data_IF_727614690680
#
_entry.id   IF_727614690680
#
_cell.length_a   1.000
_cell.length_b   1.000
_cell.length_c   1.000
_cell.angle_alpha   90.00
_cell.angle_beta   90.00
_cell.angle_gamma   90.00
#
_symmetry.space_group_name_H-M   'P 1'
#
loop_
_entity.id
_entity.type
_entity.pdbx_description
1 polymer ?
#
# COMPACT_ATOMS: atom_id res chain seq x y z
N UNK A 1 -27.30 -12.14 -1.41
CA UNK A 1 -26.87 -11.11 0.07
C UNK A 1 -27.42 -11.74 1.02
N UNK A 2 -26.50 -12.41 2.38
CA UNK A 2 -26.97 -13.05 3.21
C UNK A 2 -26.78 -11.78 4.38
N UNK A 3 -27.77 -11.63 5.68
CA UNK A 3 -27.28 -10.76 6.68
C UNK A 3 -27.98 -11.89 7.75
N UNK A 4 -28.23 -11.18 9.06
CA UNK A 4 -28.20 -11.69 10.33
C UNK A 4 -30.28 -12.25 9.82
N UNK A 5 -31.09 -11.00 8.91
CA UNK A 5 -32.39 -11.20 8.95
C UNK A 5 -32.92 -12.26 8.16
N UNK A 6 -31.95 -12.77 7.54
CA UNK A 6 -31.99 -13.97 6.01
C UNK A 6 -31.25 -13.15 4.72
N UNK A 7 -31.23 -14.35 3.66
CA UNK A 7 -30.95 -14.15 2.18
C UNK A 7 -31.94 -13.28 1.78
N UNK A 8 -31.41 -12.30 0.78
CA UNK A 8 -32.23 -11.78 -0.35
C UNK A 8 -31.18 -11.21 -1.66
N UNK A 9 -31.97 -11.51 -2.49
CA UNK A 9 -31.63 -10.85 -4.28
C UNK A 9 -31.49 -9.70 -4.27
N UNK A 10 -30.21 -8.90 -5.17
CA UNK A 10 -30.31 -7.42 -4.97
C UNK A 10 -29.34 -7.54 -6.34
N UNK A 11 -30.51 -6.40 -7.26
CA UNK A 11 -29.55 -6.05 -8.83
C UNK A 11 -29.04 -4.84 -8.90
N UNK A 12 -28.21 -4.88 -9.34
CA UNK A 12 -27.13 -3.69 -9.65
C UNK A 12 -26.09 -3.41 -10.73
N UNK A 13 -25.92 -2.43 -11.55
CA UNK A 13 -25.42 -1.88 -12.67
C UNK A 13 -24.13 -2.27 -12.13
N UNK A 14 -23.20 -2.16 -11.12
CA UNK A 14 -22.31 -2.41 -10.68
C UNK A 14 -22.05 -3.40 -9.29
N UNK A 15 -20.96 -4.34 -9.31
CA UNK A 15 -20.77 -4.90 -8.19
C UNK A 15 -18.77 -4.65 -7.76
N UNK A 16 -18.78 -3.77 -6.40
CA UNK A 16 -17.36 -3.95 -6.12
C UNK A 16 -16.99 -5.30 -5.01
N UNK A 17 -16.10 -5.87 -5.22
CA UNK A 17 -15.93 -7.07 -4.33
C UNK A 17 -14.83 -6.81 -3.45
N UNK A 18 -15.34 -6.60 -2.14
CA UNK A 18 -14.46 -6.21 -1.04
C UNK A 18 -14.45 -6.88 -0.11
N UNK A 19 -14.43 -8.43 -0.19
CA UNK A 19 -14.87 -9.51 0.69
C UNK A 19 -13.79 -10.35 1.01
N UNK A 20 -12.37 -10.05 1.08
CA UNK A 20 -11.15 -9.86 1.77
C UNK A 20 -10.61 -11.01 0.69
N UNK A 21 -9.54 -12.06 1.40
CA UNK A 21 -8.85 -12.99 1.01
C UNK A 21 -9.24 -14.12 0.40
N UNK A 22 -10.65 -14.38 1.41
CA UNK A 22 -11.12 -15.47 0.88
C UNK A 22 -12.50 -15.28 -0.33
N UNK A 23 -12.28 -14.01 -0.95
CA UNK A 23 -13.28 -13.42 -1.58
C UNK A 23 -14.67 -15.22 -2.50
N UNK A 24 -15.84 -14.74 -1.95
CA UNK A 24 -16.54 -16.11 -2.39
C UNK A 24 -17.23 -15.52 -4.30
N UNK A 25 -16.85 -13.87 -4.41
CA UNK A 25 -17.06 -13.20 -5.33
C UNK A 25 -15.86 -13.88 -6.69
N UNK A 26 -14.65 -13.90 -6.15
CA UNK A 26 -13.77 -14.48 -6.86
C UNK A 26 -14.20 -16.13 -6.96
N UNK A 27 -14.56 -16.52 -6.28
CA UNK A 27 -14.57 -17.86 -6.42
C UNK A 27 -15.69 -18.31 -7.33
N UNK A 28 -17.07 -17.65 -7.36
CA UNK A 28 -18.47 -17.90 -8.34
C UNK A 28 -17.49 -17.29 -10.01
N UNK A 29 -16.78 -16.39 -9.77
CA UNK A 29 -16.07 -16.22 -11.27
C UNK A 29 -15.42 -17.34 -11.64
N UNK A 30 -14.50 -18.37 -11.08
CA UNK A 30 -13.96 -19.24 -11.31
C UNK A 30 -12.53 -18.42 -11.61
N UNK A 31 -12.16 -17.36 -10.71
CA UNK A 31 -10.85 -16.36 -11.29
C UNK A 31 -9.43 -17.11 -10.36
N UNK A 32 -8.65 -17.05 -11.45
CA UNK A 32 -7.18 -17.55 -10.92
C UNK A 32 -6.42 -16.53 -9.50
N UNK A 33 -6.04 -16.79 -8.60
CA UNK A 33 -4.89 -15.95 -7.90
C UNK A 33 -3.79 -16.28 -7.61
N UNK A 34 -3.14 -15.73 -8.81
CA UNK A 34 -2.01 -16.10 -8.99
C UNK A 34 -1.29 -15.52 -7.90
N UNK A 35 0.42 -16.19 -7.80
CA UNK A 35 1.14 -15.41 -7.11
C UNK A 35 1.99 -16.97 -6.04
N UNK A 36 2.95 -16.30 -5.25
CA UNK A 36 3.44 -16.99 -4.04
C UNK A 36 2.91 -17.26 -2.79
N UNK A 37 2.50 -18.68 -2.14
CA UNK A 37 2.40 -19.00 -1.00
C UNK A 37 3.49 -18.91 -0.38
N UNK A 38 4.13 -18.49 1.18
CA UNK A 38 4.89 -18.44 1.97
C UNK A 38 4.65 -19.83 2.34
N UNK A 39 5.16 -20.97 2.42
CA UNK A 39 4.76 -22.11 3.52
C UNK A 39 5.43 -22.00 4.96
N UNK A 40 6.32 -20.86 5.32
CA UNK A 40 6.12 -20.50 6.57
C UNK A 40 5.06 -20.09 7.62
N UNK A 41 5.20 -20.63 8.73
CA UNK A 41 3.92 -20.58 9.66
C UNK A 41 4.65 -19.63 10.53
N UNK A 42 3.66 -18.71 11.25
CA UNK A 42 3.92 -17.80 12.49
C UNK A 42 2.23 -18.14 13.52
N UNK A 43 3.19 -17.85 14.55
CA UNK A 43 2.40 -17.85 16.06
C UNK A 43 2.40 -16.51 16.64
N UNK A 44 1.31 -16.26 16.61
CA UNK A 44 0.60 -14.83 17.39
C UNK A 44 0.02 -14.86 18.60
N UNK A 45 1.19 -14.47 19.36
CA UNK A 45 0.13 -14.55 20.66
C UNK A 45 -0.27 -13.02 21.28
N UNK A 46 -1.51 -12.70 21.78
CA UNK A 46 -1.64 -11.62 22.36
C UNK A 46 -1.27 -11.58 23.54
N UNK A 47 -0.78 -11.17 24.76
CA UNK A 47 -1.15 -11.43 26.18
C UNK A 47 -1.11 -9.98 27.12
N UNK A 48 -1.74 -10.39 28.19
CA UNK A 48 -2.09 -9.05 29.10
C UNK A 48 -1.00 -9.58 29.83
N UNK A 49 -0.16 -8.26 30.18
CA UNK A 49 1.32 -8.03 30.95
C UNK A 49 1.15 -7.21 31.65
N UNK A 50 2.11 -6.82 33.17
CA UNK A 50 2.27 -5.57 33.21
C UNK A 50 3.67 -5.85 33.94
N UNK A 51 4.26 -4.88 32.01
CA UNK A 51 5.61 -4.79 31.92
C UNK A 51 6.39 -3.32 32.12
N UNK A 52 7.46 -2.65 32.38
CA UNK A 52 8.07 -1.94 31.79
C UNK A 52 8.65 -2.14 30.60
N UNK A 53 8.33 -2.14 29.43
CA UNK A 53 8.67 -2.62 28.13
C UNK A 53 9.10 -1.32 27.77
N UNK A 54 9.43 -0.50 26.70
CA UNK A 54 9.25 0.61 25.56
C UNK A 54 8.65 0.20 25.08
N UNK A 55 7.87 1.56 24.24
CA UNK A 55 6.83 1.25 23.03
C UNK A 55 7.17 0.58 21.69
N UNK A 56 8.88 0.68 21.41
CA UNK A 56 9.42 0.08 20.37
C UNK A 56 9.08 -1.15 19.92
N UNK A 57 9.38 -1.23 18.43
CA UNK A 57 8.99 -3.10 18.10
C UNK A 57 10.30 -3.64 18.18
N UNK A 58 10.57 -5.06 19.22
CA UNK A 58 11.72 -5.83 18.95
C UNK A 58 11.81 -6.42 17.71
N UNK A 59 12.58 -6.92 17.02
CA UNK A 59 12.78 -7.86 16.32
C UNK A 59 13.99 -8.69 16.33
N UNK A 60 14.17 -9.90 16.55
CA UNK A 60 15.10 -10.80 16.86
C UNK A 60 15.34 -11.70 15.28
N UNK A 61 16.20 -11.46 14.71
CA UNK A 61 16.58 -12.83 14.07
C UNK A 61 17.02 -14.09 14.31
N UNK A 62 17.20 -14.54 15.31
CA UNK A 62 17.82 -15.07 15.99
C UNK A 62 18.35 -15.43 17.51
N UNK A 63 16.97 -15.33 18.41
CA UNK A 63 16.82 -15.03 19.38
C UNK A 63 17.10 -16.27 20.21
N UNK A 64 18.13 -16.02 21.50
CA UNK A 64 18.41 -17.32 22.31
C UNK A 64 17.22 -18.34 23.13
N UNK A 65 15.50 -17.63 23.08
CA UNK A 65 14.65 -18.49 23.70
C UNK A 65 13.73 -18.86 22.28
N UNK A 66 14.23 -18.50 21.13
CA UNK A 66 13.45 -19.64 19.83
C UNK A 66 14.44 -19.36 18.98
N UNK A 67 15.21 -20.33 19.18
CA UNK A 67 17.09 -21.10 18.37
C UNK A 67 16.52 -20.95 17.04
N UNK A 68 17.18 -20.34 15.24
CA UNK A 68 17.01 -20.43 14.57
C UNK A 68 15.99 -19.90 13.70
N UNK A 69 14.79 -18.96 14.19
CA UNK A 69 13.85 -18.67 14.45
C UNK A 69 13.45 -17.40 14.69
N UNK A 70 13.16 -16.45 13.73
CA UNK A 70 12.76 -15.20 13.89
C UNK A 70 11.30 -14.82 15.07
N UNK A 71 11.57 -13.68 16.28
CA UNK A 71 10.73 -13.54 16.87
C UNK A 71 10.19 -11.92 17.14
N UNK A 72 9.12 -11.52 17.22
CA UNK A 72 8.59 -10.42 17.46
C UNK A 72 7.92 -10.06 18.79
N UNK A 73 8.04 -8.52 19.17
CA UNK A 73 7.46 -8.32 20.53
C UNK A 73 6.97 -6.89 19.84
N UNK A 74 5.68 -6.34 20.23
CA UNK A 74 5.31 -5.13 20.39
C UNK A 74 4.62 -4.79 21.49
N UNK A 75 4.59 -3.37 22.44
CA UNK A 75 3.61 -3.04 22.91
C UNK A 75 2.18 -2.79 21.89
N UNK A 76 0.74 -2.96 22.81
CA UNK A 76 -0.26 -2.21 22.27
C UNK A 76 -1.02 -1.65 23.64
N UNK A 77 -1.74 -0.62 23.06
CA UNK A 77 -2.44 -0.60 24.43
C UNK A 77 -3.25 -1.11 25.59
N UNK A 78 -3.62 -0.82 26.49
CA UNK A 78 -4.26 -1.98 27.82
C UNK A 78 -3.13 -2.80 27.89
N UNK A 79 -1.55 -2.42 28.63
CA UNK A 79 -0.81 -3.57 28.76
C UNK A 79 -1.32 -5.20 27.98
N UNK A 80 -1.61 -4.55 26.50
CA UNK A 80 -1.02 -5.83 25.90
C UNK A 80 0.36 -6.00 25.12
N UNK A 81 0.64 -7.34 24.86
CA UNK A 81 1.94 -7.15 24.16
C UNK A 81 1.22 -8.61 23.35
N UNK A 82 2.09 -8.67 21.79
CA UNK A 82 1.75 -9.19 20.69
C UNK A 82 3.13 -9.83 20.59
N UNK A 83 3.34 -11.06 20.34
CA UNK A 83 4.34 -12.02 20.06
C UNK A 83 4.44 -13.01 18.89
N UNK A 84 4.49 -12.19 17.59
CA UNK A 84 4.99 -13.31 16.80
C UNK A 84 6.38 -14.55 16.78
N UNK A 85 5.94 -15.88 16.52
CA UNK A 85 7.04 -16.55 16.66
C UNK A 85 6.88 -17.17 15.37
N UNK A 86 8.15 -17.75 14.65
CA UNK A 86 8.13 -17.82 13.61
C UNK A 86 8.08 -19.56 13.99
N UNK A 87 7.60 -20.53 13.29
CA UNK A 87 7.39 -22.12 13.56
C UNK A 87 7.76 -23.09 12.58
N UNK A 88 8.22 -22.83 11.07
CA UNK A 88 8.31 -23.64 10.36
C UNK A 88 7.60 -24.10 9.24
N UNK A 89 7.57 -24.15 7.88
CA UNK A 89 6.78 -24.67 6.64
C UNK A 89 6.13 -26.18 7.57
N UNK A 90 6.67 -26.53 8.04
CA UNK A 90 5.71 -28.36 8.60
C UNK A 90 5.28 -28.16 9.77
N UNK A 91 4.99 -26.67 10.87
CA UNK A 91 4.25 -27.10 12.31
C UNK A 91 2.56 -26.66 11.84
N UNK A 92 1.64 -27.64 12.16
CA UNK A 92 0.49 -27.98 12.54
C UNK A 92 -0.13 -26.46 12.86
N UNK A 93 -0.66 -26.20 12.46
CA UNK A 93 -1.65 -24.30 13.39
C UNK A 93 -2.66 -25.07 14.23
N UNK A 94 -3.19 -26.36 14.01
CA UNK A 94 -4.02 -26.72 15.54
C UNK A 94 -3.43 -27.07 16.35
N UNK A 95 -2.09 -27.90 16.67
CA UNK A 95 -1.21 -28.12 17.05
C UNK A 95 -1.14 -26.96 18.15
N UNK A 96 -0.35 -26.49 17.21
CA UNK A 96 0.38 -25.34 17.95
C UNK A 96 -0.33 -23.98 18.51
N UNK A 97 -1.54 -24.03 18.30
CA UNK A 97 -2.62 -23.02 18.99
C UNK A 97 -2.90 -23.66 20.46
N UNK A 98 -2.29 -25.18 21.09
CA UNK A 98 -2.94 -25.64 21.75
C UNK A 98 -1.95 -24.77 23.45
N UNK A 99 -2.91 -24.77 24.35
CA UNK A 99 -2.14 -24.04 25.13
C UNK A 99 -0.62 -24.79 25.92
N UNK A 100 -0.81 -25.88 26.21
CA UNK A 100 0.46 -26.47 26.46
C UNK A 100 1.89 -26.58 25.28
N UNK A 101 1.44 -25.74 24.25
CA UNK A 101 2.97 -25.54 22.82
C UNK A 101 3.19 -24.28 22.83
N UNK A 102 1.52 -23.34 23.05
CA UNK A 102 2.21 -21.69 23.09
C UNK A 102 2.62 -21.24 24.57
N UNK A 103 2.05 -21.74 25.68
CA UNK A 103 2.41 -21.19 27.46
C UNK A 103 3.96 -20.88 27.40
N UNK A 104 4.10 -22.32 26.70
CA UNK A 104 5.97 -22.67 27.26
C UNK A 104 6.94 -21.34 26.53
N UNK A 105 6.41 -21.23 25.20
CA UNK A 105 7.24 -20.50 24.38
C UNK A 105 7.29 -18.89 25.09
N UNK A 106 6.14 -18.64 25.04
CA UNK A 106 6.04 -17.18 25.74
C UNK A 106 6.38 -17.27 27.07
N UNK A 107 6.18 -18.27 28.16
CA UNK A 107 7.21 -18.03 29.48
C UNK A 107 9.07 -18.22 29.07
N UNK A 108 9.47 -18.21 27.87
CA UNK A 108 10.43 -18.18 27.51
C UNK A 108 10.94 -16.41 27.23
N UNK A 109 10.00 -16.03 26.54
CA UNK A 109 10.08 -14.97 25.76
C UNK A 109 9.86 -13.72 26.71
N UNK A 110 8.90 -13.78 27.84
CA UNK A 110 8.48 -12.93 29.29
C UNK A 110 9.76 -13.12 29.86
N UNK A 111 10.77 -14.29 30.07
CA UNK A 111 11.33 -14.28 31.41
C UNK A 111 11.22 -15.03 32.70
N UNK A 112 9.83 -15.40 32.64
CA UNK A 112 9.36 -15.73 33.75
C UNK A 112 8.36 -14.73 34.26
N UNK A 113 8.32 -13.83 33.75
CA UNK A 113 6.96 -12.58 34.41
C UNK A 113 5.13 -13.51 34.20
N UNK A 114 4.59 -13.14 35.17
CA UNK A 114 3.07 -13.02 34.86
C UNK A 114 2.56 -12.75 33.69
N UNK A 115 1.95 -13.80 33.21
CA UNK A 115 1.17 -13.25 31.91
C UNK A 115 -0.47 -13.54 31.77
N UNK A 116 -1.48 -12.90 31.01
CA UNK A 116 -2.76 -13.52 30.96
C UNK A 116 -2.35 -14.30 29.61
N UNK A 117 -2.92 -15.65 28.88
CA UNK A 117 -2.69 -15.74 27.58
C UNK A 117 -4.33 -14.75 27.13
N UNK A 118 -4.54 -13.87 26.37
CA UNK A 118 -5.70 -13.38 25.42
C UNK A 118 -6.10 -13.87 24.41
N UNK A 119 -5.22 -13.84 23.32
CA UNK A 119 -5.29 -14.38 22.21
C UNK A 119 -4.08 -15.13 21.49
N UNK A 120 -4.53 -16.12 20.66
CA UNK A 120 -3.61 -17.02 19.88
C UNK A 120 -3.82 -17.17 18.46
N UNK A 121 -3.21 -17.03 17.35
CA UNK A 121 -3.55 -17.58 15.82
C UNK A 121 -2.20 -18.16 15.44
N UNK A 122 -2.43 -19.24 14.60
CA UNK A 122 -1.03 -19.75 13.67
C UNK A 122 -1.85 -18.92 11.91
N UNK A 123 -0.77 -18.40 11.17
CA UNK A 123 -1.06 -18.22 9.95
C UNK A 123 -0.11 -18.33 9.08
N UNK A 124 -0.15 -18.15 7.81
CA UNK A 124 0.48 -18.64 6.94
C UNK A 124 0.24 -17.40 6.03
N UNK A 125 1.82 -16.66 5.26
CA UNK A 125 1.85 -15.74 4.73
C UNK A 125 1.60 -15.71 3.10
N UNK A 126 0.96 -14.65 2.26
CA UNK A 126 0.32 -15.09 0.54
C UNK A 126 0.88 -13.73 -0.09
N UNK A 127 1.59 -13.75 -1.12
CA UNK A 127 1.68 -12.63 -2.19
C UNK A 127 1.20 -12.76 -2.95
N UNK A 128 -0.13 -12.59 -3.13
CA UNK A 128 -1.22 -12.98 -4.30
C UNK A 128 -2.17 -11.94 -5.27
N UNK A 129 -2.32 -11.92 -5.89
CA UNK A 129 -3.16 -11.33 -6.90
C UNK A 129 -4.40 -11.69 -7.90
N UNK A 130 -5.43 -11.04 -8.58
CA UNK A 130 -6.07 -11.38 -9.61
C UNK A 130 -5.04 -10.90 -10.78
N UNK A 131 -4.76 -11.50 -11.72
CA UNK A 131 -4.54 -10.84 -13.13
C UNK A 131 -5.21 -9.78 -13.74
N UNK A 132 -6.53 -9.16 -13.39
CA UNK A 132 -6.94 -8.07 -13.88
C UNK A 132 -8.21 -8.13 -12.24
N UNK A 133 -8.27 -6.88 -11.97
CA UNK A 133 -8.74 -6.67 -11.44
C UNK A 133 -10.01 -5.82 -11.81
N UNK A 134 -10.95 -5.45 -12.53
CA UNK A 134 -11.88 -5.35 -13.56
C UNK A 134 -12.51 -6.58 -14.15
N UNK A 135 -13.67 -7.26 -13.96
CA UNK A 135 -14.44 -8.44 -15.06
C UNK A 135 -15.60 -7.99 -15.38
N UNK A 136 -15.83 -6.91 -16.17
CA UNK A 136 -16.74 -6.50 -17.22
C UNK A 136 -17.57 -5.62 -15.68
N UNK A 137 -18.64 -6.01 -15.28
CA UNK A 137 -19.59 -5.28 -13.95
C UNK A 137 -18.96 -5.57 -12.75
N UNK A 138 -17.57 -5.95 -12.58
CA UNK A 138 -17.56 -6.90 -11.35
C UNK A 138 -16.01 -6.48 -11.26
N UNK A 139 -15.80 -5.90 -10.04
CA UNK A 139 -14.81 -4.88 -9.39
C UNK A 139 -14.13 -5.73 -8.31
N UNK A 140 -12.83 -5.88 -8.06
CA UNK A 140 -12.15 -5.83 -6.99
C UNK A 140 -10.78 -5.34 -6.32
N UNK A 141 -11.51 -5.21 -5.09
CA UNK A 141 -10.66 -4.09 -4.40
C UNK A 141 -10.04 -4.87 -2.90
N UNK A 142 -8.95 -4.40 -2.65
CA UNK A 142 -8.73 -4.64 -1.42
C UNK A 142 -8.42 -6.27 -1.33
N UNK A 143 -8.32 -7.31 -0.44
CA UNK A 143 -7.32 -8.08 -0.13
C UNK A 143 -8.39 -8.96 -1.56
N UNK A 144 -9.49 -8.96 -1.80
CA UNK A 144 -10.20 -9.59 -2.67
C UNK A 144 -9.64 -9.58 -3.70
N UNK A 145 -9.02 -8.43 -4.12
CA UNK A 145 -8.21 -8.59 -5.45
C UNK A 145 -6.52 -8.98 -5.18
N UNK A 146 -6.06 -8.45 -4.14
CA UNK A 146 -4.70 -8.75 -3.63
C UNK A 146 -4.22 -8.60 -2.67
N UNK A 147 -3.53 -9.85 -2.04
CA UNK A 147 -2.69 -9.95 -0.60
C UNK A 147 -1.20 -10.34 -0.69
N UNK A 148 -0.78 -9.76 0.28
CA UNK A 148 0.64 -9.38 0.46
C UNK A 148 1.18 -9.93 2.31
N UNK A 149 2.37 -10.17 2.38
CA UNK A 149 2.92 -10.19 3.60
C UNK A 149 2.75 -9.48 4.56
N UNK A 150 2.41 -8.95 5.31
CA UNK A 150 1.56 -8.00 6.80
C UNK A 150 2.91 -7.10 6.69
N UNK A 151 4.25 -7.91 6.48
CA UNK A 151 5.41 -7.04 6.60
C UNK A 151 5.75 -5.61 5.74
N UNK A 152 5.99 -4.62 6.45
CA UNK A 152 5.85 -3.07 5.51
C UNK A 152 4.09 -2.80 5.70
N UNK A 153 3.47 -3.21 6.39
CA UNK A 153 1.85 -2.80 6.71
C UNK A 153 1.27 -2.31 5.23
N UNK A 154 1.43 -3.07 4.07
CA UNK A 154 1.18 -2.77 2.95
C UNK A 154 -0.45 -3.32 2.56
N UNK A 155 -0.71 -4.95 3.40
CA UNK A 155 -2.32 -4.57 2.34
C UNK A 155 -3.38 -3.83 2.83
N UNK A 156 -3.38 -2.87 3.99
CA UNK A 156 -4.79 -2.36 4.17
C UNK A 156 -4.58 -0.76 3.76
N UNK A 157 -3.64 -0.58 3.51
CA UNK A 157 -3.02 1.02 2.79
C UNK A 157 -3.43 0.62 1.42
N UNK A 158 -2.64 -0.47 0.84
CA UNK A 158 -2.98 -0.43 -0.55
C UNK A 158 -4.50 -1.19 -1.09
N UNK A 159 -5.23 -1.70 -0.04
CA UNK A 159 -6.49 -1.47 -0.31
C UNK A 159 -7.49 -0.10 -0.25
N UNK A 160 -6.92 0.73 0.49
CA UNK A 160 -7.66 2.17 0.88
C UNK A 160 -7.35 2.86 -0.33
N UNK A 161 -6.01 2.62 -1.17
CA UNK A 161 -5.96 3.15 -2.34
C UNK A 161 -6.49 2.88 -3.52
N UNK A 162 -6.38 1.41 -3.74
CA UNK A 162 -8.03 1.26 -4.48
C UNK A 162 -9.36 1.86 -4.54
N UNK A 163 -9.86 1.88 -3.41
CA UNK A 163 -10.62 2.84 -3.39
C UNK A 163 -10.77 4.43 -3.83
N UNK A 164 -9.68 4.38 -3.32
CA UNK A 164 -9.41 6.17 -3.82
C UNK A 164 -8.88 6.49 -5.26
N UNK A 165 -8.43 5.54 -5.68
CA UNK A 165 -8.28 4.81 -7.30
C UNK A 165 -10.04 4.87 -8.46
N UNK A 166 -10.15 4.16 -7.84
CA UNK A 166 -11.79 3.55 -8.32
C UNK A 166 -13.14 4.66 -8.22
N UNK A 167 -12.82 5.42 -6.93
CA UNK A 167 -14.35 6.09 -6.55
C UNK A 167 -14.64 6.95 -7.69
N UNK A 168 -13.58 7.76 -7.89
CA UNK A 168 -13.47 8.97 -9.28
C UNK A 168 -14.12 8.73 -10.13
N UNK A 169 -13.43 7.16 -11.13
CA UNK A 169 -13.40 6.60 -11.85
C UNK A 169 -14.74 5.96 -12.30
N UNK A 170 -15.42 5.57 -11.17
CA UNK A 170 -16.80 4.53 -11.14
C UNK A 170 -17.95 5.66 -11.00
N UNK A 171 -17.65 6.68 -10.17
CA UNK A 171 -18.20 7.86 -10.03
C UNK A 171 -18.68 8.56 -11.87
N UNK A 172 -17.52 8.95 -12.36
CA UNK A 172 -17.39 9.00 -13.59
C UNK A 172 -18.20 8.22 -14.95
N UNK A 173 -18.10 7.29 -14.93
CA UNK A 173 -18.63 6.24 -15.73
C UNK A 173 -20.17 5.92 -15.28
N UNK A 174 -20.70 5.98 -14.39
CA UNK A 174 -22.19 5.86 -13.93
C UNK A 174 -22.73 7.04 -13.92
N UNK A 175 -22.30 8.38 -14.04
CA UNK A 175 -22.63 9.50 -14.40
C UNK A 175 -22.94 9.93 -15.80
N UNK A 176 -22.11 9.22 -16.58
CA UNK A 176 -21.73 8.80 -18.31
C UNK A 176 -20.75 10.29 -18.67
N UNK A 177 -20.04 10.78 -17.64
CA UNK A 177 -19.40 12.29 -18.12
C UNK A 177 -18.42 11.09 -18.93
N UNK A 178 -18.25 9.81 -19.08
CA UNK A 178 -16.86 8.67 -20.02
C UNK A 178 -17.22 7.46 -19.84
N UNK A 179 -17.01 6.47 -20.60
CA UNK A 179 -17.22 5.39 -21.24
C UNK A 179 -16.58 3.91 -20.04
N UNK A 180 -16.88 3.27 -20.08
CA UNK A 180 -16.28 2.36 -19.08
C UNK A 180 -14.88 1.99 -19.30
N UNK A 181 -13.89 2.02 -20.22
CA UNK A 181 -12.54 2.18 -20.68
C UNK A 181 -11.75 3.10 -19.95
N UNK A 182 -12.37 4.28 -18.82
CA UNK A 182 -11.91 4.43 -17.96
C UNK A 182 -10.99 3.25 -16.90
N UNK A 183 -12.06 2.28 -16.53
CA UNK A 183 -11.67 1.25 -15.28
C UNK A 183 -10.73 0.33 -15.74
N UNK A 184 -10.01 0.93 -16.75
CA UNK A 184 -8.83 -0.20 -17.40
C UNK A 184 -7.77 0.07 -16.97
N UNK A 185 -8.26 1.78 -17.02
CA UNK A 185 -6.92 2.41 -16.04
C UNK A 185 -6.66 2.02 -14.78
N UNK A 186 -7.95 1.78 -13.55
CA UNK A 186 -7.87 1.39 -12.34
C UNK A 186 -7.37 0.03 -12.61
N UNK A 187 -7.56 -0.84 -13.26
CA UNK A 187 -7.02 -2.57 -13.35
C UNK A 187 -5.16 -1.85 -14.07
N UNK A 188 -4.69 -1.03 -14.65
CA UNK A 188 -3.33 -1.64 -15.15
C UNK A 188 -3.02 -0.63 -13.98
N UNK A 189 -3.17 0.34 -12.81
CA UNK A 189 -2.21 0.79 -11.86
C UNK A 189 -2.38 0.63 -10.72
N UNK A 190 -3.66 -0.11 -10.23
CA UNK A 190 -3.58 -1.21 -9.01
C UNK A 190 -2.64 -2.54 -8.80
N UNK A 191 -3.24 -3.22 -10.21
CA UNK A 191 -1.91 -4.01 -10.29
C UNK A 191 -0.48 -3.85 -10.42
N UNK A 192 -0.55 -3.10 -10.92
CA UNK A 192 1.15 -2.16 -10.98
C UNK A 192 1.22 -1.72 -9.16
N UNK A 193 0.33 -0.79 -8.92
CA UNK A 193 0.64 -1.12 -7.25
C UNK A 193 1.16 -2.27 -6.47
N UNK A 194 0.04 -3.74 -6.82
CA UNK A 194 -0.01 -4.87 -6.38
C UNK A 194 1.11 -5.34 -6.48
N UNK A 195 1.96 -5.24 -7.72
CA UNK A 195 3.12 -5.71 -8.05
C UNK A 195 4.24 -5.10 -6.98
N UNK A 196 4.28 -3.65 -7.05
CA UNK A 196 5.46 -3.40 -6.17
C UNK A 196 5.55 -3.98 -4.70
N UNK A 197 3.78 -3.15 -4.38
CA UNK A 197 3.31 -4.44 -2.71
C UNK A 197 4.00 -5.55 -2.29
N UNK A 198 3.68 -6.40 -3.59
CA UNK A 198 4.26 -7.99 -3.35
C UNK A 198 5.89 -8.24 -3.50
N UNK A 199 6.07 -7.22 -4.60
CA UNK A 199 8.16 -7.16 -4.54
C UNK A 199 8.38 -6.68 -3.44
N UNK A 200 8.10 -5.95 -2.80
CA UNK A 200 8.98 -5.12 -1.31
C UNK A 200 8.74 -5.85 -0.31
N UNK A 201 7.15 -6.30 -0.05
CA UNK A 201 7.14 -7.67 1.71
C UNK A 201 7.66 -8.84 0.83
N UNK A 202 7.36 -9.55 -0.24
CA UNK A 202 8.37 -10.84 -0.63
C UNK A 202 10.17 -10.21 0.05
N UNK A 203 10.60 -9.54 -0.60
CA UNK A 203 11.85 -8.96 -0.16
C UNK A 203 12.16 -8.91 1.42
N UNK A 204 11.06 -8.38 2.11
CA UNK A 204 11.21 -8.27 3.44
C UNK A 204 11.26 -9.81 4.24
N UNK A 205 9.91 -10.37 3.76
CA UNK A 205 9.94 -11.57 3.99
C UNK A 205 11.24 -12.39 4.20
N UNK A 206 11.66 -12.73 2.79
CA UNK A 206 13.10 -13.38 2.20
C UNK A 206 14.46 -12.77 3.75
N UNK A 207 14.45 -11.60 3.59
CA UNK A 207 15.28 -11.24 4.68
C UNK A 207 15.16 -11.86 5.85
N UNK A 208 13.72 -11.55 6.86
CA UNK A 208 13.63 -11.92 7.98
C UNK A 208 13.56 -13.20 8.19
N UNK A 209 13.28 -14.00 7.30
CA UNK A 209 12.64 -15.78 7.66
C UNK A 209 14.05 -16.21 5.63
N UNK A 210 15.02 -15.85 5.92
CA UNK A 210 15.91 -16.91 4.80
C UNK A 210 15.40 -18.09 4.74
N UNK A 211 15.12 -18.67 2.97
CA UNK A 211 15.06 -20.07 2.95
C UNK A 211 15.81 -21.17 2.55
N UNK A 212 17.42 -20.38 2.88
CA UNK A 212 18.80 -21.34 2.37
C UNK A 212 20.03 -20.42 2.77
N UNK A 213 20.99 -21.02 2.63
CA UNK A 213 22.09 -20.64 3.32
C UNK A 213 22.64 -19.37 2.51
N UNK A 214 22.39 -19.31 1.22
CA UNK A 214 23.05 -17.94 0.53
C UNK A 214 22.03 -16.96 1.09
N UNK A 215 21.10 -16.58 1.24
CA UNK A 215 19.92 -15.26 1.49
C UNK A 215 20.50 -15.26 3.22
N UNK A 216 20.40 -16.23 3.93
CA UNK A 216 21.14 -16.49 5.64
C UNK A 216 22.81 -15.83 5.36
N UNK A 217 23.47 -15.96 4.49
CA UNK A 217 24.84 -15.32 4.57
C UNK A 217 24.90 -14.17 4.44
N UNK A 218 23.83 -14.00 3.10
CA UNK A 218 23.64 -12.08 2.93
C UNK A 218 22.85 -11.31 3.68
N UNK A 219 21.81 -11.66 4.30
CA UNK A 219 21.37 -10.87 5.75
C UNK A 219 22.52 -11.20 6.60
N UNK A 220 23.08 -11.85 7.28
CA UNK A 220 23.97 -11.84 8.04
C UNK A 220 25.22 -10.83 7.85
N UNK A 221 25.60 -10.70 6.68
CA UNK A 221 26.81 -10.08 6.00
C UNK A 221 25.95 -8.57 5.92
N UNK A 222 24.96 -8.11 5.73
CA UNK A 222 23.98 -7.09 5.57
C UNK A 222 24.12 -6.49 7.26
N UNK A 223 23.53 -7.47 7.81
CA UNK A 223 23.24 -6.52 9.88
C UNK A 223 24.69 -6.61 10.25
N UNK A 224 25.76 -7.53 9.87
CA UNK A 224 27.15 -7.27 10.16
C UNK A 224 27.58 -6.00 10.21
N UNK A 225 27.81 -5.45 8.68
CA UNK A 225 28.10 -4.31 7.75
C UNK A 225 27.18 -3.19 8.59
N UNK A 226 25.85 -3.31 8.42
CA UNK A 226 24.89 -2.07 8.80
C UNK A 226 25.21 -1.75 10.34
N UNK A 227 26.27 -2.35 11.16
CA UNK A 227 26.76 -1.45 12.21
C UNK A 227 27.50 -0.24 11.94
N UNK A 228 28.65 -0.02 10.80
CA UNK A 228 29.98 0.50 10.75
C UNK A 228 29.51 1.28 8.83
N UNK A 229 28.78 0.58 8.12
CA UNK A 229 28.54 0.90 7.02
C UNK A 229 27.48 1.70 5.97
N UNK A 230 27.45 3.01 5.63
CA UNK A 230 25.91 3.47 5.48
C UNK A 230 24.98 3.10 4.44
N UNK A 231 25.80 2.27 3.02
CA UNK A 231 24.80 1.49 2.28
C UNK A 231 24.00 0.16 2.81
N UNK A 232 24.92 -0.72 3.73
CA UNK A 232 24.34 -1.39 4.33
C UNK A 232 23.06 -1.64 5.37
N UNK A 233 23.19 -0.36 6.11
CA UNK A 233 21.70 0.03 6.41
C UNK A 233 20.27 0.42 5.54
N UNK A 234 21.09 0.44 4.43
CA UNK A 234 19.92 0.48 3.44
C UNK A 234 18.92 -0.93 3.19
N UNK A 235 19.80 -1.87 3.36
CA UNK A 235 19.53 -3.30 3.42
C UNK A 235 18.70 -3.97 4.26
N UNK A 236 19.46 -3.03 5.43
CA UNK A 236 18.42 -3.32 6.89
C UNK A 236 17.21 -2.53 6.93
N UNK A 237 16.87 -1.16 6.44
CA UNK A 237 15.86 -0.92 6.53
C UNK A 237 15.24 -0.51 5.57
N UNK A 238 13.79 -0.82 5.42
CA UNK A 238 13.00 -0.85 4.17
C UNK A 238 12.12 0.47 4.12
N UNK A 239 13.18 1.68 4.87
CA UNK A 239 12.19 2.91 5.06
C UNK A 239 11.20 2.92 5.12
N UNK A 240 10.23 3.91 4.83
CA UNK A 240 8.77 4.05 5.65
C UNK A 240 8.12 3.00 5.46
N UNK A 241 7.33 2.45 6.04
CA UNK A 241 6.19 0.95 6.14
C UNK A 241 5.63 0.96 4.72
N UNK A 242 4.89 1.74 4.24
CA UNK A 242 4.12 2.28 3.11
C UNK A 242 4.06 3.31 2.53
N UNK A 243 4.34 3.59 1.08
CA UNK A 243 4.53 4.28 0.36
C UNK A 243 2.98 4.52 -0.66
N UNK A 244 2.98 5.71 -1.49
CA UNK A 244 2.07 5.70 -2.72
C UNK A 244 2.67 4.96 -3.57
N UNK A 245 2.51 4.06 -4.26
CA UNK A 245 2.84 3.70 -5.87
C UNK A 245 2.90 4.75 -6.57
N UNK A 246 3.72 4.59 -7.12
CA UNK A 246 4.09 5.91 -8.88
C UNK A 246 3.88 5.26 -9.87
N UNK A 247 2.45 5.64 -10.48
CA UNK A 247 2.08 4.87 -11.69
C UNK A 247 3.04 5.28 -13.23
N UNK A 248 2.90 4.23 -13.93
CA UNK A 248 3.52 4.64 -15.30
C UNK A 248 2.42 5.57 -15.97
N UNK A 249 2.81 6.46 -16.36
CA UNK A 249 1.78 7.63 -16.80
C UNK A 249 2.84 8.19 -18.22
N UNK A 250 2.07 8.03 -19.00
CA UNK A 250 2.34 8.71 -20.79
C UNK A 250 2.13 10.55 -21.01
N UNK A 251 1.60 11.06 -20.02
CA UNK A 251 0.84 12.47 -19.93
C UNK A 251 2.59 12.81 -20.09
N UNK A 252 2.59 14.37 -20.68
CA UNK A 252 3.33 15.19 -20.85
C UNK A 252 3.83 15.05 -19.44
N UNK A 253 5.33 15.49 -19.47
CA UNK A 253 6.81 15.36 -18.62
C UNK A 253 7.31 16.09 -18.93
N UNK A 254 7.74 17.49 -18.63
CA UNK A 254 8.78 18.11 -18.57
C UNK A 254 9.68 17.74 -17.68
N UNK A 255 11.03 16.89 -18.35
CA UNK A 255 12.29 16.77 -17.44
C UNK A 255 13.03 17.89 -16.81
N UNK A 256 12.63 19.37 -16.73
CA UNK A 256 13.15 20.15 -15.96
C UNK A 256 12.61 20.46 -14.57
N UNK A 257 11.46 20.04 -14.36
CA UNK A 257 11.06 20.11 -13.09
C UNK A 257 10.92 18.68 -12.23
N UNK A 258 10.89 19.07 -10.92
CA UNK A 258 11.37 18.24 -9.92
C UNK A 258 10.86 17.13 -9.89
N UNK A 259 12.36 15.77 -10.08
CA UNK A 259 11.28 14.56 -9.93
C UNK A 259 10.19 14.33 -8.96
N UNK A 260 10.05 15.11 -7.91
CA UNK A 260 9.05 14.52 -6.36
C UNK A 260 7.61 14.54 -7.35
N UNK A 261 7.77 15.16 -7.90
CA UNK A 261 6.28 15.69 -8.66
C UNK A 261 5.92 15.55 -10.44
N UNK A 262 6.90 14.22 -10.83
CA UNK A 262 6.41 13.86 -12.20
C UNK A 262 5.27 13.33 -12.44
N UNK A 263 4.55 13.11 -13.02
CA UNK A 263 3.58 12.15 -14.08
C UNK A 263 3.55 10.72 -13.22
N UNK A 264 2.61 10.69 -12.74
CA UNK A 264 2.25 8.89 -11.73
C UNK A 264 2.14 9.09 -10.57
N UNK A 265 3.24 10.08 -10.14
CA UNK A 265 3.25 10.63 -8.39
C UNK A 265 1.85 11.25 -7.95
N UNK A 266 1.67 10.72 -6.62
CA UNK A 266 0.60 11.91 -5.83
C UNK A 266 1.38 12.96 -5.66
N UNK A 267 0.61 14.09 -5.64
CA UNK A 267 1.21 15.25 -5.61
C UNK A 267 1.14 15.50 -4.03
N UNK A 268 2.93 16.33 -4.53
CA UNK A 268 3.66 16.19 -2.84
C UNK A 268 3.01 16.97 -2.22
N UNK A 269 1.95 17.25 -1.37
CA UNK A 269 1.51 18.49 -0.03
C UNK A 269 2.58 19.51 0.02
N UNK A 270 1.89 20.62 0.55
CA UNK A 270 2.63 21.94 0.90
C UNK A 270 2.05 23.14 1.40
N UNK A 271 2.43 23.93 2.58
CA UNK A 271 1.62 24.80 2.93
C UNK A 271 1.33 25.99 1.96
N UNK A 272 -0.01 26.24 1.89
CA UNK A 272 0.00 27.34 1.54
C UNK A 272 -1.00 28.46 2.20
N UNK A 273 -0.33 29.48 2.89
CA UNK A 273 -0.82 30.17 4.29
C UNK A 273 -1.06 29.75 5.06
N UNK A 274 -2.22 29.45 5.53
CA UNK A 274 -2.36 28.78 7.17
C UNK A 274 -3.20 27.62 6.53
N UNK A 275 -3.18 27.20 5.47
CA UNK A 275 -3.98 25.60 4.96
C UNK A 275 -3.26 25.02 4.36
N UNK A 276 -3.18 23.46 3.92
CA UNK A 276 -2.44 22.47 3.39
C UNK A 276 -2.29 22.38 1.41
N UNK A 277 -2.06 22.47 0.91
CA UNK A 277 -2.16 22.21 -0.90
C UNK A 277 -3.03 20.96 -1.09
N UNK A 278 -2.79 20.00 -0.14
CA UNK A 278 -3.94 18.51 -0.07
C UNK A 278 -5.53 18.87 -0.40
N UNK A 279 -5.89 19.73 0.59
CA UNK A 279 -7.08 20.54 0.78
C UNK A 279 -7.52 21.10 0.06
N UNK A 280 -7.11 21.47 -1.29
CA UNK A 280 -7.15 21.56 -2.26
C UNK A 280 -7.02 20.94 -3.39
N UNK A 281 -6.55 20.17 -3.58
CA UNK A 281 -6.63 19.04 -4.17
C UNK A 281 -7.64 17.81 -4.33
N UNK A 282 -7.81 17.14 -5.29
CA UNK A 282 -9.15 16.39 -5.32
C UNK A 282 -10.12 16.45 -5.47
N UNK A 283 -11.35 15.71 -5.62
CA UNK A 283 -12.84 15.66 -5.68
C UNK A 283 -13.27 16.19 -7.15
N UNK A 284 -12.33 16.82 -7.92
CA UNK A 284 -12.22 17.38 -9.04
C UNK A 284 -10.94 17.25 -10.00
N UNK A 285 -11.00 16.95 -11.41
CA UNK A 285 -8.97 17.49 -11.80
C UNK A 285 -9.03 18.88 -11.59
N UNK A 286 -7.59 19.21 -11.28
CA UNK A 286 -6.67 20.36 -10.90
C UNK A 286 -6.28 20.93 -11.92
N UNK A 287 -6.05 22.08 -12.28
CA UNK A 287 -4.73 22.35 -13.30
C UNK A 287 -4.59 23.89 -12.01
N UNK A 288 -3.23 23.53 -11.31
CA UNK A 288 -2.16 23.79 -10.71
C UNK A 288 -0.82 24.61 -11.34
N UNK A 289 -0.80 25.76 -11.23
CA UNK A 289 -0.37 26.75 -12.00
C UNK A 289 0.60 27.82 -10.72
N UNK A 290 1.88 28.04 -11.49
CA UNK A 290 2.97 28.65 -10.51
C UNK A 290 3.57 29.59 -11.81
N UNK A 291 3.74 31.06 -11.67
CA UNK A 291 5.03 31.82 -12.47
C UNK A 291 4.21 32.12 -13.78
N UNK A 292 3.08 31.22 -14.11
CA UNK A 292 2.24 31.09 -15.54
C UNK A 292 0.79 30.84 -15.65
N UNK A 293 -0.63 31.18 -16.37
CA UNK A 293 -1.77 30.87 -15.74
C UNK A 293 -2.05 30.51 -17.74
N UNK A 294 -2.80 29.07 -17.48
CA UNK A 294 -3.50 28.87 -18.82
C UNK A 294 -5.08 29.01 -18.46
N UNK A 295 -5.55 29.13 -19.86
CA UNK A 295 -7.47 28.64 -19.43
C UNK A 295 -7.21 27.35 -19.77
N UNK A 296 -8.80 27.01 -18.48
CA UNK A 296 -8.86 25.27 -18.15
C UNK A 296 -9.97 25.10 -18.86
N UNK A 297 -10.74 23.96 -19.79
CA UNK A 297 -11.71 23.96 -19.65
C UNK A 297 -12.94 23.53 -18.64
N UNK A 298 -14.29 23.38 -18.90
CA UNK A 298 -15.09 23.52 -18.15
C UNK A 298 -15.49 21.76 -17.27
N UNK A 299 -15.35 21.75 -15.79
CA UNK A 299 -15.24 21.33 -15.07
C UNK A 299 -14.01 20.62 -14.28
N UNK A 300 -13.22 21.71 -14.80
CA UNK A 300 -11.65 21.57 -14.16
C UNK A 300 -11.23 22.97 -13.85
N UNK A 301 -11.01 22.39 -12.30
CA UNK A 301 -10.58 23.54 -11.61
C UNK A 301 -9.14 24.30 -12.11
N UNK A 302 -9.03 25.63 -11.95
CA UNK A 302 -7.71 26.26 -11.91
C UNK A 302 -7.66 26.68 -10.21
N UNK A 303 -6.46 26.42 -10.09
CA UNK A 303 -5.38 26.58 -9.14
C UNK A 303 -4.15 27.47 -8.89
N UNK A 304 -4.19 28.70 -9.26
CA UNK A 304 -3.19 29.25 -8.76
C UNK A 304 -2.43 30.11 -7.70
N UNK A 305 -1.27 29.51 -7.89
CA UNK A 305 -0.51 29.42 -6.68
C UNK A 305 1.04 30.35 -6.24
N UNK A 306 1.23 31.33 -5.95
CA UNK A 306 2.87 31.99 -5.20
C UNK A 306 3.60 30.90 -4.75
N UNK A 307 4.49 30.74 -5.39
CA UNK A 307 5.41 29.80 -4.56
C UNK A 307 6.20 30.08 -3.72
N UNK A 308 6.14 29.24 -2.62
CA UNK A 308 7.31 29.84 -1.68
C UNK A 308 8.41 28.71 -1.32
N UNK A 309 9.35 28.41 -0.62
CA UNK A 309 10.41 27.85 -0.60
C UNK A 309 9.98 26.29 -0.75
N UNK A 310 8.89 26.01 -0.21
CA UNK A 310 8.23 24.41 0.19
C UNK A 310 7.94 24.41 -1.28
N UNK A 311 7.38 24.99 -1.98
CA UNK A 311 6.42 24.80 -3.49
C UNK A 311 7.56 25.10 -4.44
N UNK A 312 8.40 25.96 -4.14
CA UNK A 312 9.31 25.96 -5.28
C UNK A 312 10.13 24.78 -5.73
N UNK A 313 10.77 24.10 -4.60
CA UNK A 313 11.61 22.58 -3.85
C UNK A 313 10.33 21.55 -4.67
N UNK A 314 9.27 21.59 -4.44
CA UNK A 314 8.16 20.72 -4.81
C UNK A 314 7.89 20.44 -6.22
N UNK A 315 7.73 21.73 -6.69
CA UNK A 315 7.10 21.60 -8.25
C UNK A 315 7.67 22.71 -8.84
N UNK A 316 8.73 23.39 -8.70
CA UNK A 316 9.78 24.44 -9.76
C UNK A 316 11.00 24.12 -10.07
N UNK A 317 11.42 23.56 -8.82
CA UNK A 317 13.13 23.70 -9.19
C UNK A 317 13.99 24.92 -9.25
N UNK A 318 14.59 24.95 -10.46
CA UNK A 318 15.03 26.15 -10.55
C UNK A 318 14.50 27.15 -11.77
N UNK A 319 12.90 26.56 -12.05
CA UNK A 319 12.45 27.29 -13.41
C UNK A 319 11.15 28.00 -12.53
N UNK A 320 10.86 29.24 -13.70
CA UNK A 320 10.19 30.63 -12.98
C UNK A 320 8.33 30.04 -12.90
N UNK A 321 8.36 28.78 -13.81
CA UNK A 321 7.11 28.34 -14.33
C UNK A 321 6.61 26.95 -14.65
N UNK A 322 5.54 26.98 -13.71
CA UNK A 322 5.23 25.20 -14.21
C UNK A 322 3.71 25.61 -14.15
N UNK A 323 2.69 24.35 -14.69
CA UNK A 323 1.60 24.32 -14.66
C UNK A 323 1.60 22.24 -14.65
N UNK A 324 0.46 22.04 -13.98
CA UNK A 324 0.65 20.53 -13.30
C UNK A 324 -1.38 20.14 -13.90
N UNK A 325 -1.27 18.86 -14.10
CA UNK A 325 -2.66 18.15 -14.32
C UNK A 325 -2.61 17.29 -13.29
N UNK A 326 -3.25 17.73 -12.04
CA UNK A 326 -3.89 16.52 -10.89
C UNK A 326 -5.04 16.09 -11.38
N UNK A 327 -5.18 14.97 -11.12
CA UNK A 327 -6.45 14.11 -10.96
C UNK A 327 -7.16 14.24 -9.62
N UNK A 328 -8.68 13.92 -9.65
CA UNK A 328 -9.22 13.68 -8.46
C UNK A 328 -8.70 13.00 -7.34
N UNK A 329 -8.29 11.79 -7.63
CA UNK A 329 -7.28 11.23 -6.61
C UNK A 329 -5.98 12.14 -6.23
N UNK A 330 -5.83 13.03 -6.82
CA UNK A 330 -4.20 13.78 -6.30
C UNK A 330 -2.93 13.15 -7.35
N UNK A 331 -3.46 12.33 -8.36
CA UNK A 331 -2.31 11.72 -8.79
C UNK A 331 -2.03 13.06 -10.04
N UNK A 332 -0.64 12.87 -10.16
CA UNK A 332 -0.26 13.96 -11.56
C UNK A 332 -0.10 13.56 -12.66
N UNK A 333 -1.59 13.68 -13.40
CA UNK A 333 -1.42 13.11 -14.61
C UNK A 333 -0.58 13.90 -16.05
N UNK A 334 -0.11 14.98 -15.46
CA UNK A 334 0.75 15.62 -16.60
C UNK A 334 1.35 17.47 -15.79
N UNK A 335 2.34 17.27 -16.40
CA UNK A 335 3.37 18.71 -16.40
C UNK A 335 3.86 19.43 -17.55
N UNK A 336 3.83 20.63 -16.96
CA UNK A 336 4.49 21.81 -18.04
C UNK A 336 5.22 22.99 -17.77
N UNK A 337 5.72 23.48 -18.38
CA UNK A 337 6.42 24.75 -17.82
C UNK A 337 6.12 25.90 -18.37
N UNK A 338 5.20 26.26 -19.68
CA UNK A 338 4.09 27.15 -20.28
C UNK A 338 3.33 26.41 -21.64
N UNK A 339 2.30 25.83 -20.83
CA UNK A 339 1.24 24.79 -21.98
C UNK A 339 0.10 25.91 -22.48
N UNK A 340 0.02 25.59 -23.98
CA UNK A 340 -1.22 26.02 -24.67
C UNK A 340 -2.65 25.70 -23.73
N UNK A 341 -3.64 26.32 -23.87
CA UNK A 341 -5.23 25.51 -23.34
C UNK A 341 -5.47 24.24 -24.36
N UNK A 342 -4.71 24.17 -25.68
CA UNK A 342 -5.34 22.78 -26.35
C UNK A 342 -4.26 21.51 -25.77
N UNK A 343 -3.24 22.04 -25.20
CA UNK A 343 -2.73 21.13 -24.38
C UNK A 343 -3.40 20.23 -22.99
N UNK A 344 -3.77 21.59 -22.53
CA UNK A 344 -4.45 20.99 -21.45
C UNK A 344 -5.85 20.12 -21.37
N UNK A 345 -6.69 20.92 -22.91
CA UNK A 345 -7.98 20.34 -23.10
C UNK A 345 -7.34 18.64 -23.79
N UNK A 346 -6.28 18.11 -24.39
CA UNK A 346 -6.00 17.29 -24.69
C UNK A 346 -5.53 16.35 -23.81
N UNK A 347 -4.51 16.67 -22.73
CA UNK A 347 -4.20 15.99 -21.32
C UNK A 347 -5.64 15.88 -20.78
N UNK A 348 -6.43 16.43 -20.30
CA UNK A 348 -7.94 16.47 -19.44
C UNK A 348 -8.55 15.03 -20.35
N UNK A 349 -8.60 15.39 -21.76
CA UNK A 349 -9.45 14.06 -22.20
C UNK A 349 -8.91 12.72 -22.42
N UNK A 350 -7.07 12.54 -22.54
CA UNK A 350 -6.41 11.63 -21.85
C UNK A 350 -6.94 10.61 -20.68
N UNK A 351 -6.62 11.62 -19.45
CA UNK A 351 -6.87 11.44 -18.12
C UNK A 351 -8.70 10.98 -18.25
N UNK A 352 -9.54 11.53 -18.99
CA UNK A 352 -11.09 10.34 -18.78
C UNK A 352 -11.11 9.14 -19.83
N UNK A 353 -10.57 9.69 -21.01
CA UNK A 353 -10.10 8.07 -21.83
C UNK A 353 -9.29 7.09 -21.00
N UNK A 354 -8.76 6.74 -19.53
CA UNK A 354 -7.94 6.04 -19.01
C UNK A 354 -6.48 5.93 -19.75
N UNK A 355 -6.63 6.90 -20.32
CA UNK A 355 -4.50 6.22 -21.23
C UNK A 355 -4.01 6.39 -20.50
N UNK A 356 -2.79 5.30 -20.61
CA UNK A 356 -1.53 5.77 -19.92
C UNK A 356 -1.11 7.00 -19.61
#
# INVERSE_FOLDING_TARGET
VETPDGAYDLETDWLIACDGAKSPVRGMLDLEFGGELFEERFLIADIEMEADFPSERWFWFEPTFHAGQSALLHKQPDDIYRIDLQLGENADPEEEKKPENVIPRIEKVVGGRRFRLDWVSVYTFQCRRLEHFVHGRVIFAGDSAHVVSPFGARGGNSGLQDVDNLGWKLAAVIRGVTGPALLDSYDRERTEAADENIAASSRTTRFMSPAGSIEHMFRDSVLTLAGTTPFARFWANSGRLSTPCTYTCSGPDDPRLPAVSRPGTVAPDAPIGLDWLVNRLGVVPVVLSFGTGVRVPDGVRKLMLEPDEILRERYLGHEEAATYLVRPDQVIAARWRDPSPDDIEDAVQRMWEGRP
#
